data_IF_706227305232
#
_entry.id   IF_706227305232
#
_cell.length_a   1.000
_cell.length_b   1.000
_cell.length_c   1.000
_cell.angle_alpha   90.00
_cell.angle_beta   90.00
_cell.angle_gamma   90.00
#
_symmetry.space_group_name_H-M   'P 1'
#
loop_
_entity.id
_entity.type
_entity.pdbx_description
1 polymer ?
#
# COMPACT_ATOMS: atom_id res chain seq x y z
N UNK A 1 -17.09 6.85 27.79
CA UNK A 1 -17.27 6.18 26.70
C UNK A 1 -18.45 5.89 26.14
N UNK A 2 -19.01 6.97 24.77
CA UNK A 2 -20.16 6.76 24.18
C UNK A 2 -20.18 5.22 23.12
N UNK A 3 -21.39 4.77 22.97
CA UNK A 3 -21.48 3.67 22.10
C UNK A 3 -21.10 3.37 20.65
N UNK A 4 -20.90 4.77 19.92
CA UNK A 4 -20.49 5.18 18.95
C UNK A 4 -18.91 4.82 19.08
N UNK A 5 -18.42 5.68 20.13
CA UNK A 5 -17.15 5.30 19.83
C UNK A 5 -16.39 4.45 20.16
N UNK A 6 -17.17 2.88 20.99
CA UNK A 6 -16.89 1.90 21.18
C UNK A 6 -16.85 1.05 19.94
N UNK A 7 -17.60 1.67 18.96
CA UNK A 7 -17.94 0.91 18.04
C UNK A 7 -17.17 1.58 16.53
N UNK A 8 -16.71 2.59 16.60
CA UNK A 8 -15.41 3.23 16.00
C UNK A 8 -14.48 2.50 16.28
N UNK A 9 -14.02 2.23 17.56
CA UNK A 9 -13.04 1.48 18.06
C UNK A 9 -12.65 0.63 17.92
N UNK A 10 -13.66 -0.42 17.88
CA UNK A 10 -13.94 -2.05 17.73
C UNK A 10 -13.47 -1.93 15.82
N UNK A 11 -14.24 -1.63 15.09
CA UNK A 11 -13.88 -1.41 14.08
C UNK A 11 -12.44 -1.07 13.70
N UNK A 12 -11.56 -0.29 14.25
CA UNK A 12 -10.42 0.51 13.74
C UNK A 12 -9.59 -0.93 14.37
N UNK A 13 -10.22 -1.55 15.26
CA UNK A 13 -8.76 -2.64 15.86
C UNK A 13 -9.08 -3.58 14.67
N UNK A 14 -10.30 -3.86 14.28
CA UNK A 14 -10.23 -5.13 13.63
C UNK A 14 -9.86 -5.16 12.35
N UNK A 15 -9.84 -3.79 11.23
CA UNK A 15 -9.21 -3.61 10.39
C UNK A 15 -7.71 -3.63 10.26
N UNK A 16 -7.18 -3.02 11.53
CA UNK A 16 -6.03 -3.16 11.81
C UNK A 16 -5.62 -4.47 12.22
N UNK A 17 -6.31 -5.05 12.79
CA UNK A 17 -5.69 -6.10 13.30
C UNK A 17 -5.93 -7.53 12.07
N UNK A 18 -6.74 -7.33 10.84
CA UNK A 18 -6.83 -8.18 9.86
C UNK A 18 -5.74 -7.57 8.98
N UNK A 19 -5.34 -6.51 8.36
CA UNK A 19 -4.43 -5.55 7.80
C UNK A 19 -3.43 -6.41 8.57
N UNK A 20 -3.29 -6.31 9.79
CA UNK A 20 -1.74 -6.72 10.17
C UNK A 20 -1.62 -8.36 10.13
N UNK A 21 -2.42 -8.70 10.32
CA UNK A 21 -2.38 -10.71 10.07
C UNK A 21 -1.80 -10.95 8.66
N UNK A 22 -2.62 -10.28 7.68
CA UNK A 22 -2.08 -10.37 6.14
C UNK A 22 -1.00 -10.18 6.09
N UNK A 23 -0.34 -9.00 6.46
CA UNK A 23 0.79 -8.18 6.44
C UNK A 23 1.57 -9.61 6.64
N UNK A 24 1.44 -10.02 8.02
CA UNK A 24 2.73 -11.19 8.63
C UNK A 24 2.84 -12.66 8.20
N UNK A 25 1.42 -13.06 7.15
CA UNK A 25 0.95 -14.04 6.68
C UNK A 25 2.25 -13.96 5.69
N UNK A 26 1.65 -12.65 4.51
CA UNK A 26 2.50 -12.46 3.69
C UNK A 26 3.99 -12.36 3.80
N UNK A 27 4.47 -12.06 4.57
CA UNK A 27 5.64 -11.62 5.07
C UNK A 27 6.41 -12.98 5.25
N UNK A 28 5.87 -13.43 6.02
CA UNK A 28 5.74 -15.50 6.09
C UNK A 28 5.79 -16.32 5.29
N UNK A 29 4.60 -15.79 4.58
CA UNK A 29 5.11 -16.84 3.30
C UNK A 29 5.77 -16.45 2.03
N UNK A 30 6.27 -15.45 1.84
CA UNK A 30 7.38 -14.79 0.97
C UNK A 30 8.75 -15.08 2.02
N UNK A 31 8.91 -14.85 3.00
CA UNK A 31 10.23 -15.36 3.62
C UNK A 31 10.28 -17.15 3.22
N UNK A 32 9.36 -17.81 3.54
CA UNK A 32 9.32 -19.70 3.50
C UNK A 32 9.10 -19.88 2.03
N UNK A 33 9.10 -19.07 1.25
CA UNK A 33 8.72 -19.44 -0.33
C UNK A 33 10.01 -19.28 -1.21
N UNK A 34 10.83 -18.85 -0.60
CA UNK A 34 11.86 -17.47 -1.27
C UNK A 34 12.99 -18.54 -0.25
N UNK A 35 13.44 -18.93 1.06
CA UNK A 35 13.77 -19.70 0.89
C UNK A 35 13.88 -20.72 0.57
N UNK A 36 12.81 -21.72 0.36
CA UNK A 36 12.72 -22.87 -0.50
C UNK A 36 13.41 -22.73 -1.60
N UNK A 37 12.99 -21.77 -2.32
CA UNK A 37 13.55 -21.52 -3.88
C UNK A 37 15.72 -21.29 -3.32
N UNK A 38 15.85 -20.74 -3.19
CA UNK A 38 17.10 -20.62 -2.86
C UNK A 38 17.75 -21.76 -1.63
N UNK A 39 17.36 -22.02 -1.29
CA UNK A 39 17.74 -23.44 -0.84
C UNK A 39 18.38 -24.60 -1.93
N UNK A 40 17.06 -25.06 -2.60
CA UNK A 40 16.67 -25.50 -4.01
C UNK A 40 17.93 -25.44 -4.99
N UNK A 41 18.38 -24.13 -5.28
CA UNK A 41 19.51 -23.56 -6.25
C UNK A 41 20.45 -23.30 -5.28
N UNK A 42 20.95 -24.44 -4.40
CA UNK A 42 22.85 -24.41 -4.04
C UNK A 42 23.11 -22.73 -3.66
N UNK A 43 22.80 -21.64 -4.06
CA UNK A 43 23.34 -20.50 -3.61
C UNK A 43 23.68 -19.96 -2.07
N UNK A 44 24.79 -19.44 -2.30
CA UNK A 44 25.62 -19.31 -0.82
C UNK A 44 24.96 -19.24 0.39
N UNK A 45 25.39 -19.48 1.39
CA UNK A 45 24.60 -19.32 2.77
C UNK A 45 24.61 -17.62 3.22
N UNK A 46 25.30 -17.09 2.48
CA UNK A 46 25.16 -15.57 3.21
C UNK A 46 23.86 -14.90 3.81
N UNK A 47 23.63 -14.58 4.94
CA UNK A 47 22.60 -14.42 5.36
C UNK A 47 21.73 -12.73 4.52
N UNK A 48 22.65 -12.63 4.26
CA UNK A 48 21.96 -11.17 3.44
C UNK A 48 21.11 -11.39 1.99
N UNK A 49 21.91 -12.48 1.59
CA UNK A 49 20.80 -12.49 0.32
C UNK A 49 19.90 -13.29 0.32
N UNK A 50 19.38 -14.24 1.79
CA UNK A 50 18.53 -15.07 2.17
C UNK A 50 17.64 -13.49 3.06
N UNK A 51 17.81 -12.61 3.13
CA UNK A 51 17.12 -11.29 4.03
C UNK A 51 16.64 -10.32 2.76
N UNK A 52 17.35 -10.27 1.74
CA UNK A 52 16.65 -9.47 0.79
C UNK A 52 15.57 -9.20 0.13
N UNK A 53 14.75 -10.84 0.13
CA UNK A 53 13.13 -11.17 -0.37
C UNK A 53 12.25 -10.66 0.64
N UNK A 54 12.45 -10.60 2.12
CA UNK A 54 11.66 -9.79 3.16
C UNK A 54 12.05 -8.36 3.01
N UNK A 55 13.02 -7.59 2.18
CA UNK A 55 12.68 -6.16 2.08
C UNK A 55 11.72 -5.88 1.49
N UNK A 56 11.27 -6.67 0.15
CA UNK A 56 10.58 -6.11 -0.53
C UNK A 56 9.23 -6.06 0.13
N UNK A 57 9.09 -7.46 0.98
CA UNK A 57 7.86 -7.42 1.33
C UNK A 57 7.44 -6.46 2.82
N UNK A 58 8.42 -6.46 3.17
CA UNK A 58 8.40 -5.11 4.33
C UNK A 58 8.31 -4.19 4.21
N UNK A 59 8.58 -3.61 2.70
CA UNK A 59 7.88 -2.82 1.90
C UNK A 59 6.68 -2.14 1.48
N UNK A 60 5.73 -3.42 1.20
CA UNK A 60 4.41 -3.21 1.23
C UNK A 60 3.91 -2.96 2.49
N UNK A 61 4.44 -3.21 3.77
CA UNK A 61 3.80 -3.08 4.90
C UNK A 61 3.50 -1.54 4.86
N UNK A 62 4.24 -0.41 5.08
CA UNK A 62 3.98 0.77 4.95
C UNK A 62 3.34 1.79 4.05
N UNK A 63 3.55 0.95 2.71
CA UNK A 63 2.68 1.73 1.86
C UNK A 63 1.46 1.42 1.82
N UNK A 64 1.04 -0.26 2.39
CA UNK A 64 -1.08 -0.01 2.84
C UNK A 64 -0.92 0.12 3.73
N UNK A 65 -0.48 -0.18 4.98
CA UNK A 65 -0.61 0.27 6.50
C UNK A 65 -0.86 2.04 6.76
N UNK A 66 0.01 2.52 6.24
CA UNK A 66 0.03 3.76 6.62
C UNK A 66 -1.33 4.46 5.87
N UNK A 67 -1.67 4.24 4.50
CA UNK A 67 -3.32 5.31 4.29
C UNK A 67 -4.44 4.73 5.18
N UNK A 68 -4.47 3.52 5.76
CA UNK A 68 -5.05 2.94 6.60
C UNK A 68 -5.10 3.50 7.92
N UNK A 69 -3.83 3.63 8.63
CA UNK A 69 -3.47 4.07 9.73
C UNK A 69 -4.14 5.52 10.04
N UNK A 70 -3.84 6.17 8.59
CA UNK A 70 -4.73 8.07 8.69
C UNK A 70 -5.71 7.92 8.84
N UNK A 71 -6.33 7.36 7.69
CA UNK A 71 -7.66 7.28 8.10
C UNK A 71 -8.92 7.02 8.54
N UNK A 72 -8.27 5.75 9.50
CA UNK A 72 -9.47 5.57 10.37
C UNK A 72 -8.47 6.46 11.74
N UNK A 73 -7.63 6.74 12.00
CA UNK A 73 -7.17 7.78 13.06
C UNK A 73 -7.75 9.53 13.00
N UNK A 74 -8.13 9.71 11.68
CA UNK A 74 -9.20 10.90 11.45
C UNK A 74 -10.82 10.25 11.91
N UNK A 75 -10.70 9.36 11.42
CA UNK A 75 -12.40 9.04 11.97
C UNK A 75 -12.66 9.21 13.25
N UNK A 76 -11.58 9.00 14.43
CA UNK A 76 -12.44 9.54 15.44
C UNK A 76 -12.14 11.00 15.77
N UNK A 77 -11.63 11.90 14.75
CA UNK A 77 -11.57 13.20 15.03
C UNK A 77 -12.68 13.72 14.26
N UNK A 78 -13.34 13.26 13.09
CA UNK A 78 -14.25 13.53 12.75
C UNK A 78 -15.65 13.47 13.24
N UNK A 79 -16.46 14.82 13.51
CA UNK A 79 -17.18 14.08 14.47
C UNK A 79 -18.66 14.23 13.55
N UNK A 80 -18.46 15.06 12.49
CA UNK A 80 -20.20 15.09 11.74
C UNK A 80 -19.37 15.08 10.21
N UNK A 81 -20.39 14.82 9.55
CA UNK A 81 -20.44 14.03 7.83
C UNK A 81 -20.50 15.64 7.42
N UNK A 82 -19.45 15.64 6.37
CA UNK A 82 -19.39 16.77 5.40
C UNK A 82 -20.81 17.19 4.85
N UNK A 83 -21.03 17.90 4.51
CA UNK A 83 -22.62 18.97 4.63
C UNK A 83 -22.19 18.48 2.37
N UNK A 84 -21.30 18.71 2.25
CA UNK A 84 -21.13 18.87 0.42
C UNK A 84 -21.07 17.52 0.33
N UNK A 85 -21.78 16.57 -0.86
CA UNK A 85 -21.94 15.42 -1.29
C UNK A 85 -20.38 14.59 -1.94
N UNK A 86 -19.30 15.58 -2.54
CA UNK A 86 -18.65 15.71 -2.77
C UNK A 86 -17.30 14.67 -1.86
N UNK A 87 -17.57 15.85 -0.52
CA UNK A 87 -16.73 15.94 0.72
C UNK A 87 -17.28 14.71 0.99
N UNK A 88 -18.47 14.26 1.33
CA UNK A 88 -18.75 13.10 1.75
C UNK A 88 -18.69 11.71 1.09
N UNK A 89 -18.59 11.56 -0.15
CA UNK A 89 -18.12 10.71 -0.76
C UNK A 89 -16.54 10.68 -1.14
N UNK A 90 -15.57 11.89 -0.78
CA UNK A 90 -14.29 11.69 -0.84
C UNK A 90 -13.83 11.03 0.82
N UNK A 91 -14.89 11.10 1.81
CA UNK A 91 -14.26 10.83 2.99
C UNK A 91 -15.12 9.46 3.74
N UNK A 92 -15.83 8.75 2.64
CA UNK A 92 -15.92 7.11 2.59
C UNK A 92 -14.97 6.86 2.17
N UNK A 93 -15.57 5.25 3.25
CA UNK A 93 -14.64 4.09 2.64
C UNK A 93 -14.69 3.69 1.00
N UNK A 94 -15.52 3.47 0.86
CA UNK A 94 -15.73 2.71 -0.86
C UNK A 94 -14.52 3.08 -1.63
N UNK A 95 -13.89 4.50 -1.63
CA UNK A 95 -12.96 5.10 -2.99
C UNK A 95 -11.06 4.52 -2.22
N UNK A 96 -11.08 4.62 -0.80
CA UNK A 96 -10.00 4.04 0.13
C UNK A 96 -9.62 2.88 -0.41
N UNK A 97 -10.79 1.91 -0.55
CA UNK A 97 -10.85 0.63 -0.14
C UNK A 97 -10.97 -0.05 -1.68
N UNK A 98 -11.01 0.61 -2.78
CA UNK A 98 -11.29 0.16 -3.90
C UNK A 98 -9.49 0.73 -4.72
N UNK A 99 -9.25 1.91 -4.32
CA UNK A 99 -7.97 2.38 -4.29
C UNK A 99 -6.89 1.43 -3.61
N UNK A 100 -7.05 0.79 -2.62
CA UNK A 100 -5.93 -0.01 -2.00
C UNK A 100 -6.13 -1.01 -2.37
N UNK A 101 -7.01 -2.06 -3.13
CA UNK A 101 -7.74 -3.13 -2.97
C UNK A 101 -7.00 -3.39 -4.90
N UNK A 102 -6.90 -2.11 -5.79
CA UNK A 102 -6.22 -1.76 -6.83
C UNK A 102 -5.17 -2.29 -7.08
N UNK A 103 -4.04 -1.23 -6.03
CA UNK A 103 -3.13 -1.56 -6.04
C UNK A 103 -2.71 -2.64 -5.19
N UNK A 104 -3.31 -3.48 -4.66
CA UNK A 104 -3.04 -4.65 -3.92
C UNK A 104 -3.13 -5.70 -4.84
N UNK A 105 -4.07 -5.91 -6.07
CA UNK A 105 -4.20 -6.34 -7.42
C UNK A 105 -2.65 -6.14 -8.12
N UNK A 106 -2.39 -5.20 -8.60
CA UNK A 106 -1.24 -4.77 -8.98
C UNK A 106 -0.01 -5.07 -8.44
N UNK A 107 0.36 -4.77 -7.41
CA UNK A 107 1.26 -5.65 -6.54
C UNK A 107 0.97 -7.22 -6.89
N UNK A 108 0.16 -7.78 -6.60
CA UNK A 108 0.44 -9.11 -6.84
C UNK A 108 0.94 -9.61 -8.12
N UNK A 109 0.22 -9.34 -9.45
CA UNK A 109 0.39 -9.24 -10.83
C UNK A 109 1.74 -8.97 -11.26
N UNK A 110 2.35 -7.49 -10.60
CA UNK A 110 4.10 -7.49 -10.59
C UNK A 110 4.86 -8.87 -10.06
N UNK A 111 4.26 -9.19 -8.80
CA UNK A 111 5.07 -10.33 -7.66
C UNK A 111 4.94 -11.50 -8.51
N UNK A 112 3.70 -11.64 -9.52
CA UNK A 112 3.93 -13.24 -10.21
C UNK A 112 5.05 -13.14 -11.03
N UNK A 113 5.70 -11.87 -11.49
CA UNK A 113 6.72 -12.58 -12.60
C UNK A 113 5.63 -12.39 -14.16
N UNK A 114 4.73 -13.03 -14.14
CA UNK A 114 3.99 -13.31 -15.61
C UNK A 114 3.96 -11.92 -16.62
N UNK A 115 4.31 -10.81 -15.93
CA UNK A 115 3.74 -9.87 -17.13
C UNK A 115 5.64 -9.09 -17.02
N UNK A 116 6.65 -9.79 -16.97
CA UNK A 116 7.88 -9.56 -16.85
C UNK A 116 8.09 -8.81 -18.54
N UNK A 117 8.67 -7.85 -18.61
CA UNK A 117 8.78 -7.18 -19.85
C UNK A 117 10.65 -7.12 -20.02
N UNK A 118 11.43 -7.63 -20.96
CA UNK A 118 12.93 -6.90 -21.71
C UNK A 118 12.78 -5.28 -21.72
N UNK A 119 13.28 -4.32 -20.77
CA UNK A 119 13.42 -3.16 -21.10
C UNK A 119 14.79 -3.11 -21.31
N UNK A 120 15.41 -2.71 -22.65
CA UNK A 120 16.40 -1.93 -22.93
C UNK A 120 16.31 -0.86 -23.07
N UNK A 121 17.40 -0.08 -22.77
CA UNK A 121 17.59 1.13 -22.92
C UNK A 121 17.47 1.80 -24.25
N UNK A 122 16.90 2.33 -24.78
CA UNK A 122 16.90 2.88 -25.92
C UNK A 122 18.44 4.16 -26.14
N UNK A 123 19.52 3.64 -27.32
CA UNK A 123 20.41 4.14 -27.28
C UNK A 123 20.91 5.69 -27.45
N UNK A 124 20.69 5.84 -26.04
CA UNK A 124 21.06 7.42 -25.27
C UNK A 124 22.60 8.29 -25.64
N UNK A 125 23.02 7.61 -26.87
CA UNK A 125 24.36 8.53 -27.02
C UNK A 125 25.11 7.83 -26.76
N UNK A 126 26.88 8.13 -27.06
CA UNK A 126 27.88 7.77 -26.38
C UNK A 126 27.76 7.54 -24.61
N UNK A 127 27.45 8.84 -24.03
CA UNK A 127 28.11 8.62 -22.75
C UNK A 127 27.31 8.72 -21.49
N UNK A 128 26.04 7.26 -22.00
CA UNK A 128 25.82 6.94 -20.42
C UNK A 128 25.55 5.87 -20.66
N UNK A 129 26.29 4.84 -20.39
CA UNK A 129 26.86 3.60 -20.63
C UNK A 129 25.95 2.40 -19.69
N UNK A 130 25.00 2.39 -19.77
CA UNK A 130 24.10 1.42 -19.55
C UNK A 130 23.63 0.26 -20.29
N UNK A 131 24.27 -0.71 -20.47
CA UNK A 131 24.51 -1.34 -21.74
C UNK A 131 23.61 -2.70 -21.49
N UNK A 132 22.39 -2.55 -20.45
CA UNK A 132 22.41 -3.67 -20.12
C UNK A 132 20.65 -3.60 -19.96
N UNK A 133 20.02 -4.66 -20.94
CA UNK A 133 18.46 -4.87 -20.56
C UNK A 133 18.26 -5.31 -19.19
N UNK A 134 17.52 -5.22 -18.71
CA UNK A 134 16.82 -6.01 -17.07
C UNK A 134 15.40 -5.82 -17.58
N UNK A 135 15.09 -7.30 -17.18
CA UNK A 135 14.20 -7.76 -17.00
C UNK A 135 12.84 -6.75 -15.57
N UNK A 136 11.96 -6.55 -15.98
CA UNK A 136 10.92 -5.44 -15.29
C UNK A 136 9.05 -5.65 -15.14
N UNK A 137 8.42 -5.16 -14.47
CA UNK A 137 7.34 -5.38 -14.75
C UNK A 137 6.76 -4.58 -16.13
N UNK A 138 5.86 -4.65 -16.80
CA UNK A 138 5.28 -3.68 -17.88
C UNK A 138 5.40 -2.33 -17.35
N UNK A 139 5.13 -1.68 -17.76
CA UNK A 139 4.85 -0.16 -17.42
C UNK A 139 3.85 0.17 -16.85
N UNK A 140 2.80 -0.36 -17.81
CA UNK A 140 1.03 -0.20 -17.60
C UNK A 140 0.85 -0.60 -15.98
N UNK A 141 1.37 -2.00 -15.36
CA UNK A 141 1.37 -2.31 -13.74
C UNK A 141 1.74 -1.38 -13.60
N UNK A 142 2.92 -0.78 -13.62
CA UNK A 142 3.73 0.24 -12.31
C UNK A 142 2.31 1.26 -12.09
N UNK A 143 1.98 1.76 -13.65
CA UNK A 143 1.12 3.22 -13.42
C UNK A 143 0.07 2.45 -12.48
N UNK A 144 -0.72 1.36 -12.60
CA UNK A 144 -1.72 0.64 -11.84
C UNK A 144 -1.49 0.71 -10.28
N UNK A 145 -0.10 0.10 -10.16
CA UNK A 145 0.00 0.50 -8.82
C UNK A 145 0.25 1.67 -8.10
N UNK A 146 0.93 2.61 -8.56
CA UNK A 146 1.36 4.23 -8.37
C UNK A 146 0.14 4.44 -8.26
N UNK A 147 -0.92 4.78 -9.16
CA UNK A 147 -1.67 5.54 -9.25
C UNK A 147 -2.79 5.35 -8.15
N UNK A 148 -3.46 4.53 -8.17
CA UNK A 148 -4.44 4.15 -7.01
C UNK A 148 -3.55 4.62 -5.64
N UNK A 149 -2.25 4.05 -5.19
CA UNK A 149 -1.61 4.46 -4.46
C UNK A 149 -1.57 6.16 -4.29
N UNK A 150 -1.72 6.77 -5.11
CA UNK A 150 -1.19 8.46 -5.09
C UNK A 150 -2.79 8.79 -5.01
N UNK A 151 -3.63 8.08 -4.95
CA UNK A 151 -5.24 8.62 -4.91
C UNK A 151 -5.38 8.19 -3.25
N UNK A 152 -4.86 7.23 -3.09
CA UNK A 152 -5.20 6.78 -1.77
C UNK A 152 -4.59 7.58 -0.63
N UNK A 153 -3.39 8.32 -0.67
CA UNK A 153 -2.55 9.70 -0.02
C UNK A 153 -3.69 10.71 -0.56
N UNK A 154 -3.92 10.91 -1.40
CA UNK A 154 -4.65 12.49 -1.50
C UNK A 154 -5.98 12.16 -1.14
N UNK A 155 -6.63 10.96 -1.22
CA UNK A 155 -7.74 10.93 0.46
C UNK A 155 -7.77 10.91 1.59
N UNK A 156 -6.99 10.50 1.79
CA UNK A 156 -6.17 10.29 3.14
C UNK A 156 -6.02 11.95 3.66
N UNK A 157 -4.69 12.98 2.95
CA UNK A 157 -5.34 14.13 3.12
C UNK A 157 -6.58 14.74 3.37
N UNK A 158 -7.50 14.51 2.19
CA UNK A 158 -8.60 15.54 2.13
C UNK A 158 -9.47 15.04 3.00
N UNK A 159 -9.11 13.31 3.83
CA UNK A 159 -10.49 13.10 4.94
C UNK A 159 -9.94 13.87 6.03
N UNK A 160 -8.65 14.05 6.43
CA UNK A 160 -7.76 14.88 7.58
C UNK A 160 -7.77 16.45 7.65
N UNK A 161 -8.07 16.96 6.49
CA UNK A 161 -8.79 18.51 6.31
C UNK A 161 -9.98 18.47 6.73
N UNK A 162 -10.82 17.64 5.99
CA UNK A 162 -12.61 17.33 6.41
C UNK A 162 -12.84 17.28 8.02
N UNK A 163 -11.88 16.49 8.49
CA UNK A 163 -12.20 16.04 10.02
C UNK A 163 -11.57 17.20 11.19
N UNK A 164 -10.19 17.92 10.71
CA UNK A 164 -9.74 19.00 11.29
C UNK A 164 -10.96 20.13 11.35
N UNK A 165 -11.41 20.39 9.93
CA UNK A 165 -12.16 21.76 9.78
C UNK A 165 -13.48 21.61 10.68
N UNK A 166 -14.54 19.95 10.42
CA UNK A 166 -15.35 19.48 10.88
C UNK A 166 -15.13 19.93 13.16
N UNK A 167 -13.53 19.14 13.42
CA UNK A 167 -13.51 19.35 14.65
C UNK A 167 -13.43 20.76 15.15
N UNK A 168 -12.95 21.56 14.56
CA UNK A 168 -12.64 23.18 14.35
C UNK A 168 -14.02 24.01 15.03
N UNK A 169 -14.85 23.50 13.58
CA UNK A 169 -16.37 24.52 14.06
C UNK A 169 -16.88 24.31 14.91
N UNK A 170 -17.43 22.98 15.94
CA UNK A 170 -17.30 22.64 16.93
C UNK A 170 -16.97 23.32 18.28
N UNK A 171 -15.74 23.82 18.09
CA UNK A 171 -14.63 24.66 19.16
C UNK A 171 -14.88 26.07 19.17
N UNK A 172 -15.48 26.64 17.92
CA UNK A 172 -15.91 27.98 17.99
C UNK A 172 -17.09 28.05 17.31
#
# INVERSE_FOLDING_TARGET
MTSEYRQKLLNWLTSMAILMAVIVFSLAAKWFLGLWMMTSVNTTDKFADIAGPMGEAFLAYPIFFLPLLVWHSFDFIQEQKPNSRWAANLSSYPPLLASIAISGIAFILISSGEFTVMHCPEPMGPEFGFQHCFHGPATWLNFLFYMPLLISFFLCISKAMFSVRTYLKKII
#
